data_IF_026340563845
#
_entry.id   IF_026340563845
#
_cell.length_a   1.000
_cell.length_b   1.000
_cell.length_c   1.000
_cell.angle_alpha   90.00
_cell.angle_beta   90.00
_cell.angle_gamma   90.00
#
_symmetry.space_group_name_H-M   'P 1'
#
loop_
_entity.id
_entity.type
_entity.pdbx_description
1 polymer ?
#
# COMPACT_ATOMS: atom_id res chain seq x y z
N UNK A 1 -9.68 -6.79 18.25
CA UNK A 1 -8.95 -6.86 16.75
C UNK A 1 -9.36 -6.73 16.13
N UNK A 2 -8.99 -5.77 15.16
CA UNK A 2 -9.14 -5.37 13.70
C UNK A 2 -8.93 -7.08 12.59
N UNK A 3 -9.89 -7.16 12.41
CA UNK A 3 -9.78 -8.18 10.71
C UNK A 3 -8.94 -7.89 9.52
N UNK A 4 -8.45 -8.67 9.25
CA UNK A 4 -7.62 -8.03 8.53
C UNK A 4 -8.26 -9.14 7.45
N UNK A 5 -8.71 -8.95 6.01
CA UNK A 5 -9.24 -9.94 5.24
C UNK A 5 -7.87 -10.11 4.24
N UNK A 6 -8.29 -11.31 3.66
CA UNK A 6 -7.14 -12.34 3.24
C UNK A 6 -6.51 -11.20 1.79
N UNK A 7 -7.29 -10.28 1.39
CA UNK A 7 -6.46 -9.24 -0.13
C UNK A 7 -5.77 -8.20 1.15
N UNK A 8 -6.30 -7.59 1.90
CA UNK A 8 -5.60 -6.77 2.80
C UNK A 8 -4.65 -7.03 3.46
N UNK A 9 -4.40 -8.39 4.15
CA UNK A 9 -3.14 -9.54 4.45
C UNK A 9 -2.24 -9.07 3.25
N UNK A 10 -2.75 -9.83 1.83
CA UNK A 10 -1.58 -9.68 0.58
C UNK A 10 -1.43 -9.02 0.49
N UNK A 11 -1.99 -7.89 0.65
CA UNK A 11 -1.34 -5.96 0.21
C UNK A 11 -0.28 -6.15 1.04
N UNK A 12 -0.45 -6.03 2.57
CA UNK A 12 0.01 -5.98 3.75
C UNK A 12 1.98 -6.29 3.59
N UNK A 13 1.57 -7.93 3.02
CA UNK A 13 2.77 -8.88 2.63
C UNK A 13 4.05 -8.76 1.77
N UNK A 14 2.90 -7.97 0.59
CA UNK A 14 4.10 -7.11 -0.73
C UNK A 14 4.52 -5.97 0.03
N UNK A 15 3.96 -5.06 1.04
CA UNK A 15 4.03 -4.01 1.41
C UNK A 15 5.34 -3.87 2.36
N UNK A 16 6.28 -4.76 2.26
CA UNK A 16 7.34 -4.56 3.41
C UNK A 16 8.55 -3.86 3.16
N UNK A 17 8.53 -3.29 1.86
CA UNK A 17 9.47 -2.72 1.13
C UNK A 17 8.71 -1.75 0.31
N UNK A 18 9.00 -0.82 -0.44
CA UNK A 18 8.71 0.38 -1.02
C UNK A 18 8.23 -0.17 -2.35
N UNK A 19 7.19 -0.40 -2.98
CA UNK A 19 6.14 -0.93 -3.90
C UNK A 19 5.56 -0.44 -5.24
N UNK A 20 5.80 -0.57 -6.45
CA UNK A 20 5.20 0.50 -6.67
C UNK A 20 3.29 0.01 -7.08
N UNK A 21 2.54 0.42 -7.33
CA UNK A 21 1.32 0.13 -7.61
C UNK A 21 1.28 -1.68 -8.59
N UNK A 22 1.98 -1.28 -9.66
CA UNK A 22 1.57 -2.39 -10.53
C UNK A 22 3.10 -4.07 -10.35
N UNK A 23 3.36 -3.53 -8.92
CA UNK A 23 3.89 -4.84 -8.17
C UNK A 23 3.29 -5.56 -7.23
N UNK A 24 1.73 -4.37 -6.72
CA UNK A 24 1.20 -5.28 -6.24
C UNK A 24 0.07 -6.01 -6.69
N UNK A 25 -0.50 -5.08 -8.24
CA UNK A 25 -1.35 -6.06 -9.15
C UNK A 25 -0.51 -7.59 -9.46
N UNK A 26 0.58 -7.74 -9.57
CA UNK A 26 1.23 -8.78 -9.98
C UNK A 26 1.69 -10.01 -8.46
N UNK A 27 1.49 -9.30 -7.02
CA UNK A 27 1.53 -10.00 -5.67
C UNK A 27 0.05 -10.36 -5.46
N UNK A 28 -0.81 -9.62 -5.43
CA UNK A 28 -2.22 -9.22 -4.86
C UNK A 28 -2.86 -10.58 -5.85
N UNK A 29 -3.71 -11.26 -5.32
CA UNK A 29 -4.56 -12.34 -6.29
C UNK A 29 -6.08 -11.72 -5.96
N UNK A 30 -6.31 -10.68 -6.65
CA UNK A 30 -7.21 -10.19 -6.64
C UNK A 30 -7.90 -9.03 -8.01
N UNK A 31 -8.80 -8.70 -8.65
CA UNK A 31 -8.86 -7.86 -9.83
C UNK A 31 -7.98 -6.78 -9.44
N UNK A 32 -7.46 -5.51 -10.05
CA UNK A 32 -6.94 -4.39 -10.26
C UNK A 32 -8.06 -3.67 -9.05
N UNK A 33 -9.07 -3.26 -9.25
CA UNK A 33 -10.62 -2.62 -8.98
C UNK A 33 -10.47 -3.15 -7.49
N UNK A 34 -10.58 -4.18 -7.26
CA UNK A 34 -10.50 -4.87 -5.54
C UNK A 34 -9.19 -4.70 -5.07
N UNK A 35 -7.95 -4.47 -5.38
CA UNK A 35 -6.94 -3.63 -4.69
C UNK A 35 -7.02 -2.76 -5.00
N UNK A 36 -7.41 -1.41 -5.18
CA UNK A 36 -7.17 -0.08 -5.48
C UNK A 36 -8.34 -0.06 -3.96
N UNK A 37 -9.57 -0.44 -3.89
CA UNK A 37 -10.46 -0.45 -2.60
C UNK A 37 -9.97 -0.84 -1.85
N UNK A 38 -8.95 -1.70 -1.05
CA UNK A 38 -8.79 -2.33 -0.35
C UNK A 38 -7.55 -1.61 -0.14
N UNK A 39 -6.38 -0.84 -0.76
CA UNK A 39 -5.32 -0.45 -0.51
C UNK A 39 -5.73 1.15 -0.18
N UNK A 40 -6.72 1.75 -1.06
CA UNK A 40 -7.61 3.12 -0.10
C UNK A 40 -8.30 2.79 1.40
N UNK A 41 -8.37 2.08 1.74
CA UNK A 41 -9.14 1.31 3.24
C UNK A 41 -7.48 1.18 3.81
N UNK A 42 -6.76 0.87 3.63
CA UNK A 42 -5.55 0.65 3.91
C UNK A 42 -4.26 1.51 4.80
N UNK A 43 -4.68 2.73 3.53
CA UNK A 43 -3.90 4.14 3.38
C UNK A 43 -5.22 5.14 4.65
N UNK A 44 -6.03 5.14 4.67
CA UNK A 44 -7.31 5.54 5.09
C UNK A 44 -7.04 5.42 7.03
N UNK A 45 -6.95 4.14 6.96
CA UNK A 45 -6.31 3.34 8.66
C UNK A 45 -5.03 3.87 8.57
N UNK A 46 -4.38 4.24 8.01
CA UNK A 46 -2.67 4.81 7.88
C UNK A 46 -1.96 3.43 8.38
N UNK A 47 -2.16 2.44 8.10
CA UNK A 47 -1.40 1.66 7.61
C UNK A 47 -0.82 0.87 6.10
N UNK A 48 -0.90 1.74 5.37
CA UNK A 48 -0.26 1.93 4.04
C UNK A 48 0.01 3.46 3.84
N UNK A 49 1.77 3.70 3.50
CA UNK A 49 1.69 5.03 3.50
C UNK A 49 2.03 4.96 1.60
N UNK A 50 1.44 6.20 1.65
CA UNK A 50 1.43 6.41 -0.28
C UNK A 50 3.50 7.39 0.09
N UNK A 51 4.11 6.68 -1.00
CA UNK A 51 5.23 7.39 -1.75
C UNK A 51 5.44 7.78 -3.14
N UNK A 52 6.02 8.91 -2.72
CA UNK A 52 6.22 9.53 -4.60
C UNK A 52 7.72 9.59 -5.37
N UNK A 53 7.72 9.34 -5.78
CA UNK A 53 9.29 9.41 -6.97
C UNK A 53 9.55 10.18 -6.76
N UNK A 54 10.31 10.97 -6.44
CA UNK A 54 11.27 12.33 -6.41
C UNK A 54 12.64 12.94 -7.08
N UNK A 55 12.79 12.63 -8.74
CA UNK A 55 13.82 12.85 -9.11
C UNK A 55 15.18 13.15 -9.01
N UNK A 56 14.80 14.29 -8.01
CA UNK A 56 15.66 15.29 -7.89
C UNK A 56 16.92 14.81 -6.70
N UNK A 57 15.96 13.73 -6.26
CA UNK A 57 16.44 12.64 -4.78
C UNK A 57 17.03 11.37 -5.34
N UNK A 58 16.25 11.79 -6.59
CA UNK A 58 16.76 9.81 -6.79
C UNK A 58 16.12 8.83 -5.74
N UNK A 59 14.68 8.97 -5.21
CA UNK A 59 14.12 8.90 -3.95
C UNK A 59 13.03 8.76 -3.97
N UNK A 60 12.25 7.45 -2.89
CA UNK A 60 10.65 7.36 -3.09
C UNK A 60 10.88 8.56 -1.18
N UNK A 61 9.86 9.09 -1.20
CA UNK A 61 9.80 10.18 -0.55
C UNK A 61 7.81 9.77 0.19
N UNK A 62 7.56 10.28 1.31
CA UNK A 62 6.23 10.22 1.43
C UNK A 62 5.74 11.05 1.51
N UNK A 63 4.34 11.08 0.96
CA UNK A 63 3.18 12.15 0.76
C UNK A 63 2.10 11.60 0.94
N UNK A 64 1.53 12.90 1.65
CA UNK A 64 0.12 12.67 2.03
C UNK A 64 -1.04 13.38 1.14
N UNK A 65 -0.38 13.35 -0.06
CA UNK A 65 -1.61 13.77 -1.16
C UNK A 65 -1.22 12.98 -2.13
N UNK A 66 -2.42 12.10 -2.96
CA UNK A 66 -2.39 11.42 -3.92
C UNK A 66 -3.92 10.96 -4.78
N UNK A 67 -3.32 11.08 -6.14
CA UNK A 67 -5.02 10.67 -6.65
C UNK A 67 -5.23 9.60 -6.76
N UNK A 68 -6.10 9.12 -5.86
CA UNK A 68 -7.11 7.76 -5.82
C UNK A 68 -7.48 7.00 -7.69
N UNK A 69 -7.89 7.42 -8.51
CA UNK A 69 -7.79 7.33 -9.56
C UNK A 69 -6.83 6.65 -10.56
N UNK A 70 -5.26 7.60 -9.82
CA UNK A 70 -4.35 7.40 -10.92
C UNK A 70 -3.01 6.72 -9.76
N UNK A 71 -3.80 5.46 -9.07
CA UNK A 71 -2.75 5.19 -8.17
C UNK A 71 -1.61 4.07 -8.81
N UNK A 72 -1.41 4.44 -10.34
CA UNK A 72 -0.59 3.75 -10.73
C UNK A 72 0.88 4.50 -10.93
N UNK A 73 0.94 6.08 -10.66
CA UNK A 73 1.59 6.75 -10.58
C UNK A 73 2.82 7.41 -9.28
N UNK A 74 2.44 6.25 -8.21
CA UNK A 74 2.93 6.02 -6.64
C UNK A 74 3.31 4.44 -6.49
N UNK A 75 3.97 5.06 -5.56
CA UNK A 75 4.22 3.17 -4.56
C UNK A 75 3.75 3.36 -3.15
N UNK A 76 3.82 2.21 -2.72
CA UNK A 76 3.00 1.94 -1.45
C UNK A 76 4.27 1.51 -0.35
N UNK A 77 3.93 1.43 0.66
CA UNK A 77 4.78 1.29 2.08
C UNK A 77 3.92 1.05 3.06
N UNK A 78 4.10 0.07 3.92
CA UNK A 78 3.52 -0.66 5.03
C UNK A 78 3.65 -0.02 6.17
N UNK A 79 3.41 0.68 6.86
CA UNK A 79 3.82 1.30 8.23
C UNK A 79 3.76 0.51 9.13
N UNK A 80 4.45 1.10 10.43
CA UNK A 80 4.76 0.36 11.47
C UNK A 80 3.24 -0.09 11.96
N UNK A 81 2.60 0.82 11.86
CA UNK A 81 1.11 0.51 12.43
C UNK A 81 0.28 -0.90 11.71
N UNK A 82 0.60 -0.73 10.08
CA UNK A 82 0.01 -1.96 9.37
C UNK A 82 0.47 -3.01 9.58
N UNK A 83 1.91 -3.06 9.87
CA UNK A 83 2.69 -4.28 10.17
C UNK A 83 2.31 -4.81 11.42
N UNK A 84 2.11 -4.12 12.40
CA UNK A 84 1.77 -4.93 14.04
C UNK A 84 0.31 -5.38 13.60
N UNK A 85 -0.51 -4.93 12.82
CA UNK A 85 -1.70 -5.62 12.24
C UNK A 85 -1.58 -7.16 12.10
N UNK A 86 -1.09 -7.09 11.07
CA UNK A 86 -0.17 -7.63 10.16
C UNK A 86 -0.02 -9.14 10.56
N UNK A 87 1.34 -8.66 11.70
CA UNK A 87 2.14 -9.86 12.84
C UNK A 87 0.71 -10.19 13.76
N UNK A 88 -0.32 -9.95 14.16
CA UNK A 88 -1.04 -10.59 15.10
C UNK A 88 -1.46 -9.35 16.27
N UNK A 89 -0.43 -8.25 16.40
CA UNK A 89 -0.58 -7.85 17.85
C UNK A 89 -1.42 -6.38 17.79
#
# INVERSE_FOLDING_TARGET
MEELNDIQFQILDALYFVEPFSALLQEVDAPEAVIKDELRILIDRDWVQVMEFVEEKGDYLRTAIYDADNMQQYAFLATKKGLLVHNGY
#
